data_IF_546507133550
#
_entry.id   IF_546507133550
#
_cell.length_a   1.000
_cell.length_b   1.000
_cell.length_c   1.000
_cell.angle_alpha   90.00
_cell.angle_beta   90.00
_cell.angle_gamma   90.00
#
_symmetry.space_group_name_H-M   'P 1'
#
loop_
_entity.id
_entity.type
_entity.pdbx_description
1 polymer ?
#
# COMPACT_ATOMS: atom_id res chain seq x y z
N UNK A 1 4.65 1.05 1.22
CA UNK A 1 4.75 0.79 2.46
C UNK A 1 3.14 0.48 2.44
N UNK A 2 2.36 0.68 2.63
CA UNK A 2 0.91 0.92 3.01
C UNK A 2 0.81 -0.37 2.00
N UNK A 3 0.78 -0.27 1.14
CA UNK A 3 0.29 -1.49 0.48
C UNK A 3 0.38 -2.77 0.63
N UNK A 4 1.41 -3.38 1.56
CA UNK A 4 2.21 -4.43 2.07
C UNK A 4 1.00 -4.82 3.50
N UNK A 5 0.62 -3.40 4.08
CA UNK A 5 -0.06 -3.88 5.31
C UNK A 5 -1.45 -3.97 4.95
N UNK A 6 -2.50 -3.59 3.91
CA UNK A 6 -3.19 -3.74 3.20
C UNK A 6 -3.14 -5.42 2.41
N UNK A 7 -2.13 -5.53 1.88
CA UNK A 7 -2.05 -6.66 1.38
C UNK A 7 -1.98 -7.85 2.52
N UNK A 8 -1.47 -8.14 3.41
CA UNK A 8 -1.53 -8.41 5.00
C UNK A 8 -3.39 -8.76 5.25
N UNK A 9 -3.93 -7.73 5.20
CA UNK A 9 -5.10 -7.90 6.15
C UNK A 9 -6.24 -8.20 4.74
N UNK A 10 -6.26 -7.60 3.86
CA UNK A 10 -7.62 -8.01 2.99
C UNK A 10 -6.76 -8.79 1.61
N UNK A 11 -5.12 -8.89 1.30
CA UNK A 11 -4.78 -9.87 0.45
C UNK A 11 -4.48 -8.58 -0.97
N UNK A 12 -5.26 -9.58 -2.18
CA UNK A 12 -5.05 -8.91 -4.07
C UNK A 12 -3.28 -8.64 -3.57
N UNK A 13 -3.52 -8.35 -4.66
CA UNK A 13 -2.35 -7.89 -6.03
C UNK A 13 -1.61 -6.09 -5.25
N UNK A 14 -0.32 -6.21 -5.39
CA UNK A 14 0.45 -4.82 -4.86
C UNK A 14 0.86 -4.69 -6.44
N UNK A 15 0.26 -3.25 -6.77
CA UNK A 15 0.77 -2.58 -8.06
C UNK A 15 1.82 -1.62 -7.78
N UNK A 16 2.35 -0.83 -8.62
CA UNK A 16 3.69 -0.18 -8.61
C UNK A 16 3.28 1.11 -10.23
N UNK A 17 3.43 2.12 -9.60
CA UNK A 17 3.56 3.08 -10.84
C UNK A 17 4.84 4.45 -10.48
N UNK A 18 6.08 4.64 -11.74
CA UNK A 18 6.62 5.18 -11.16
C UNK A 18 6.42 7.00 -11.43
N UNK A 19 6.57 7.52 -10.27
CA UNK A 19 6.87 8.85 -9.44
C UNK A 19 7.46 9.34 -9.08
N UNK A 20 8.27 10.90 -9.32
CA UNK A 20 8.91 11.82 -9.72
C UNK A 20 10.42 11.37 -8.48
N UNK A 21 10.28 10.63 -6.98
CA UNK A 21 11.15 10.48 -6.46
C UNK A 21 11.12 8.77 -6.04
N UNK A 22 10.56 7.88 -7.00
CA UNK A 22 11.21 6.44 -7.13
C UNK A 22 9.75 5.96 -7.50
N UNK A 23 9.19 4.74 -7.06
CA UNK A 23 8.33 4.21 -7.14
C UNK A 23 7.02 3.96 -6.21
N UNK A 24 5.90 4.73 -6.57
CA UNK A 24 4.69 4.51 -5.71
C UNK A 24 4.12 3.07 -5.84
N UNK A 25 3.90 2.63 -4.66
CA UNK A 25 3.11 1.16 -4.59
C UNK A 25 1.68 1.51 -4.07
N UNK A 26 0.94 0.59 -4.28
CA UNK A 26 -0.71 0.44 -4.49
C UNK A 26 -1.12 -1.00 -4.40
N UNK A 27 -2.54 -1.29 -4.20
CA UNK A 27 -3.20 -2.46 -4.62
C UNK A 27 -3.96 -2.64 -5.34
N UNK A 28 -4.18 -3.71 -5.85
CA UNK A 28 -6.02 -4.08 -6.49
C UNK A 28 -6.35 -5.46 -5.79
N UNK A 29 -7.55 -4.93 -5.47
CA UNK A 29 -8.73 -5.19 -4.85
C UNK A 29 -9.67 -5.82 -5.33
N UNK A 30 -10.33 -6.89 -5.67
CA UNK A 30 -11.08 -7.61 -6.64
C UNK A 30 -11.08 -6.68 -7.51
N UNK A 31 -10.10 -6.77 -8.38
CA UNK A 31 -10.08 -5.96 -9.58
C UNK A 31 -10.15 -4.68 -10.05
N UNK A 32 -10.51 -3.85 -8.68
CA UNK A 32 -10.22 -2.43 -8.21
C UNK A 32 -8.81 -2.06 -7.96
N UNK A 33 -8.61 -0.59 -8.63
CA UNK A 33 -7.37 -0.35 -8.20
C UNK A 33 -7.81 0.16 -6.23
N UNK A 34 -7.07 0.58 -5.65
CA UNK A 34 -6.62 0.89 -4.20
C UNK A 34 -5.94 1.40 -4.28
N UNK A 35 -5.65 3.06 -3.71
CA UNK A 35 -4.56 3.67 -3.34
C UNK A 35 -4.83 4.52 -2.17
N UNK A 36 -4.82 3.56 -0.60
CA UNK A 36 -4.56 4.64 0.40
C UNK A 36 -4.18 6.10 0.78
N UNK A 37 -3.25 6.31 -0.35
CA UNK A 37 -2.16 7.17 0.00
C UNK A 37 -2.19 8.08 -0.71
N UNK A 38 -3.19 8.49 -2.34
CA UNK A 38 -2.80 9.27 -3.16
C UNK A 38 -3.17 10.50 -2.97
N UNK A 39 -3.87 10.93 -1.58
CA UNK A 39 -3.62 12.20 -1.17
C UNK A 39 -2.61 13.04 -0.72
N UNK A 40 -1.80 11.86 -0.49
CA UNK A 40 -0.19 12.31 -0.47
C UNK A 40 0.45 13.63 -1.75
N UNK A 41 -0.34 13.12 -2.76
CA UNK A 41 0.49 13.72 -4.28
C UNK A 41 -0.62 15.35 -4.58
N UNK A 42 0.12 16.03 -4.68
CA UNK A 42 -0.62 17.13 -5.28
C UNK A 42 -1.00 17.62 -6.32
N UNK A 43 -0.51 16.24 -7.16
CA UNK A 43 -0.93 16.39 -8.85
C UNK A 43 -1.62 14.75 -8.83
N UNK A 44 -2.39 14.46 -9.73
CA UNK A 44 -3.55 13.29 -9.55
C UNK A 44 -2.00 12.44 -10.48
N UNK A 45 -1.85 11.48 -9.24
CA UNK A 45 -1.10 10.21 -10.53
C UNK A 45 -1.82 9.66 -11.86
N UNK A 46 -0.55 9.32 -12.46
CA UNK A 46 -1.06 8.54 -13.37
C UNK A 46 -0.48 7.05 -13.34
N UNK A 47 -1.55 6.60 -13.42
CA UNK A 47 -0.93 4.66 -13.03
C UNK A 47 -0.52 3.84 -13.91
N UNK A 48 0.53 3.30 -13.99
CA UNK A 48 0.89 2.30 -14.42
C UNK A 48 0.03 0.64 -14.38
N UNK A 49 0.33 0.03 -13.17
CA UNK A 49 -0.84 -0.51 -12.74
C UNK A 49 0.33 -1.69 -12.95
N UNK A 50 1.45 -1.49 -12.90
CA UNK A 50 2.36 -2.86 -13.39
C UNK A 50 2.65 -3.58 -11.63
N UNK A 51 2.67 -4.99 -12.16
CA UNK A 51 2.38 -6.07 -10.88
C UNK A 51 3.98 -5.61 -10.42
N UNK A 52 3.71 -5.75 -8.92
CA UNK A 52 4.92 -6.27 -7.63
C UNK A 52 4.75 -7.04 -7.27
N UNK A 53 5.90 -7.28 -6.24
CA UNK A 53 6.29 -8.36 -5.68
C UNK A 53 6.38 -7.71 -4.28
N UNK A 54 6.22 -8.33 -2.96
CA UNK A 54 6.14 -8.12 -1.40
C UNK A 54 7.73 -7.65 -1.30
N UNK A 55 8.54 -8.28 -1.36
CA UNK A 55 9.79 -7.96 -1.85
C UNK A 55 10.38 -6.63 -2.05
N UNK A 56 10.10 -6.49 -3.56
CA UNK A 56 10.36 -4.98 -3.62
C UNK A 56 9.77 -4.00 -3.40
N UNK A 57 8.46 -3.89 -2.90
CA UNK A 57 7.94 -2.84 -1.95
C UNK A 57 8.40 -2.62 -0.86
N UNK A 58 9.21 -4.06 -0.21
CA UNK A 58 9.49 -3.56 1.06
C UNK A 58 11.10 -3.53 1.16
N UNK A 59 11.60 -3.17 0.22
CA UNK A 59 12.74 -2.31 -0.44
C UNK A 59 13.16 -0.92 0.13
N UNK A 60 11.46 -0.25 -0.21
CA UNK A 60 11.25 1.25 0.44
C UNK A 60 10.77 0.98 1.63
N UNK A 61 11.35 0.49 2.91
CA UNK A 61 10.94 0.26 4.09
C UNK A 61 11.95 -0.34 4.68
N UNK A 62 11.90 -0.48 5.84
CA UNK A 62 12.70 -1.52 6.98
C UNK A 62 11.22 -2.29 7.57
N UNK A 63 11.43 -2.94 8.34
CA UNK A 63 11.03 -4.13 9.47
C UNK A 63 10.32 -3.05 10.45
N UNK A 64 11.09 -2.47 11.34
CA UNK A 64 10.31 -1.21 12.47
C UNK A 64 8.95 -0.17 11.85
N UNK A 65 9.24 -0.16 10.43
CA UNK A 65 8.32 1.09 9.79
C UNK A 65 7.21 0.33 10.07
N UNK A 66 7.59 -1.14 9.22
CA UNK A 66 6.36 -1.95 8.63
C UNK A 66 5.30 -2.72 9.84
N UNK A 67 6.36 -2.66 11.17
CA UNK A 67 5.26 -3.56 12.24
C UNK A 67 4.46 -1.97 12.85
N UNK A 68 5.39 -1.00 13.01
CA UNK A 68 4.68 0.24 13.89
C UNK A 68 3.57 0.87 12.63
N UNK A 69 3.44 0.60 11.24
CA UNK A 69 2.04 0.87 10.66
C UNK A 69 1.45 -0.03 10.59
N UNK A 70 1.40 -1.45 10.54
CA UNK A 70 0.83 -2.64 10.95
C UNK A 70 -0.03 -2.57 11.70
N UNK A 71 0.10 -2.43 13.36
CA UNK A 71 0.42 -2.22 14.51
C UNK A 71 -1.21 -0.86 14.46
N UNK A 72 -0.70 -0.02 14.24
CA UNK A 72 -1.73 1.41 14.07
C UNK A 72 -2.60 1.02 12.79
N UNK A 73 -2.46 0.47 11.72
CA UNK A 73 -3.87 -0.22 10.98
C UNK A 73 -4.75 -0.44 11.79
N UNK A 74 -3.87 -1.73 11.66
CA UNK A 74 -4.40 -2.91 12.92
C UNK A 74 -5.77 -2.96 13.94
N UNK A 75 -5.31 -1.23 15.03
CA UNK A 75 -5.64 -0.94 16.09
C UNK A 75 -7.00 -0.25 15.08
N UNK A 76 -6.64 0.67 14.47
CA UNK A 76 -7.46 1.33 13.63
C UNK A 76 -8.91 0.73 13.49
N UNK A 77 -8.95 -0.80 12.59
CA UNK A 77 -9.86 -1.54 12.47
C UNK A 77 -10.58 -2.59 13.26
N UNK A 78 -9.76 -2.59 14.47
CA UNK A 78 -10.33 -2.97 15.54
C UNK A 78 -11.13 -2.49 16.21
N UNK A 79 -10.77 -1.08 16.43
CA UNK A 79 -12.21 -0.04 16.91
C UNK A 79 -13.13 0.12 16.07
N UNK A 80 -13.22 0.17 14.50
CA UNK A 80 -14.09 0.24 13.73
C UNK A 80 -15.07 -0.99 13.22
N UNK A 81 -14.73 -1.83 13.88
CA UNK A 81 -15.49 -3.33 14.10
C UNK A 81 -15.09 -4.09 12.55
N UNK A 82 -14.09 -3.29 11.45
CA UNK A 82 -13.83 -4.26 10.43
C UNK A 82 -13.03 -5.22 10.26
N UNK A 83 -13.19 -5.84 10.94
CA UNK A 83 -12.26 -7.72 11.25
C UNK A 83 -13.50 -8.09 11.59
#
# INVERSE_FOLDING_TARGET
MTALVVQDIKGGYILKTPCKEGWHFYNQLNGQRCDFTQEQFREPLHYADILSSREEAFMDTNKEQYEALKKNVMTYFIHENLL
#
